data_IF_139462825346
#
_entry.id   IF_139462825346
#
_cell.length_a   1.000
_cell.length_b   1.000
_cell.length_c   1.000
_cell.angle_alpha   90.00
_cell.angle_beta   90.00
_cell.angle_gamma   90.00
#
_symmetry.space_group_name_H-M   'P 1'
#
loop_
_entity.id
_entity.type
_entity.pdbx_description
1 polymer ?
#
# COMPACT_ATOMS: atom_id res chain seq x y z
N UNK A 1 -14.07 37.96 8.04
CA UNK A 1 -15.03 36.89 7.64
C UNK A 1 -14.84 35.22 8.04
N UNK A 2 -15.38 35.06 9.20
CA UNK A 2 -15.17 33.64 10.16
C UNK A 2 -14.86 32.80 8.95
N UNK A 3 -14.03 32.23 8.39
CA UNK A 3 -13.83 31.28 7.77
C UNK A 3 -14.84 29.96 8.56
N UNK A 4 -15.79 29.72 8.25
CA UNK A 4 -16.92 28.39 9.04
C UNK A 4 -15.73 26.87 8.81
N UNK A 5 -15.53 26.68 9.58
CA UNK A 5 -14.73 25.37 10.12
C UNK A 5 -15.77 24.44 8.88
N UNK A 6 -14.54 23.82 8.53
CA UNK A 6 -15.84 22.40 7.12
C UNK A 6 -16.51 21.41 8.53
N UNK A 7 -18.13 20.93 8.13
CA UNK A 7 -18.82 20.13 8.69
C UNK A 7 -18.39 18.79 8.58
N UNK A 8 -17.53 18.40 7.29
CA UNK A 8 -16.69 17.24 7.20
C UNK A 8 -15.68 17.74 6.15
N UNK A 9 -14.94 16.90 5.69
CA UNK A 9 -14.31 16.56 4.81
C UNK A 9 -13.63 15.19 4.34
N UNK A 10 -13.03 14.90 3.13
CA UNK A 10 -13.23 13.99 2.23
C UNK A 10 -11.68 13.72 2.01
N UNK A 11 -11.20 12.47 2.21
CA UNK A 11 -9.85 12.77 1.25
C UNK A 11 -10.01 10.79 0.84
N UNK A 12 -8.71 10.81 -0.16
CA UNK A 12 -8.70 9.83 -0.92
C UNK A 12 -7.54 9.22 -0.62
N UNK A 13 -6.82 7.73 -0.47
CA UNK A 13 -5.57 7.69 -0.32
C UNK A 13 -5.18 6.23 -1.36
N UNK A 14 -4.06 6.73 -1.90
CA UNK A 14 -3.66 5.39 -2.86
C UNK A 14 -3.17 4.35 -1.91
N UNK A 15 -3.42 2.90 -3.05
CA UNK A 15 -3.04 1.33 -3.09
C UNK A 15 -1.84 1.25 -3.60
N UNK A 16 -1.19 0.87 -2.57
CA UNK A 16 0.59 0.73 -3.13
C UNK A 16 0.78 -0.98 -4.16
N UNK A 17 1.45 -0.86 -4.88
CA UNK A 17 2.61 -1.92 -4.69
C UNK A 17 4.19 -1.79 -4.20
N UNK A 18 4.90 -2.82 -4.21
CA UNK A 18 6.34 -2.78 -4.25
C UNK A 18 6.79 -3.56 -5.67
N UNK A 19 7.47 -2.78 -6.62
CA UNK A 19 7.59 -3.05 -7.57
C UNK A 19 9.28 -3.82 -7.75
N UNK A 20 9.88 -3.55 -6.47
CA UNK A 20 11.12 -4.34 -5.96
C UNK A 20 11.14 -4.33 -4.50
N UNK A 21 11.36 -5.64 -3.77
CA UNK A 21 11.85 -5.72 -2.23
C UNK A 21 12.62 -6.41 -1.80
N UNK A 22 13.70 -6.17 -1.44
CA UNK A 22 14.52 -6.80 -1.14
C UNK A 22 15.07 -6.28 0.45
N UNK A 23 14.94 -7.84 1.28
CA UNK A 23 15.03 -7.66 2.69
C UNK A 23 16.34 -8.42 3.32
N UNK A 24 16.73 -7.40 4.17
CA UNK A 24 17.54 -7.76 5.26
C UNK A 24 17.77 -8.83 6.34
N UNK A 25 18.30 -9.61 6.85
CA UNK A 25 18.64 -10.13 7.93
C UNK A 25 18.20 -9.18 8.87
N UNK A 26 17.43 -9.74 10.10
CA UNK A 26 16.39 -9.18 11.25
C UNK A 26 17.77 -8.17 11.74
N UNK A 27 17.83 -7.23 12.45
CA UNK A 27 18.50 -6.27 12.95
C UNK A 27 18.21 -6.93 14.88
N UNK A 28 18.64 -6.18 15.44
CA UNK A 28 18.35 -6.17 17.07
C UNK A 28 17.59 -6.32 17.57
N UNK A 29 16.41 -5.71 17.15
CA UNK A 29 15.06 -5.10 17.77
C UNK A 29 13.90 -6.39 17.07
N UNK A 30 14.54 -7.09 16.26
CA UNK A 30 13.54 -8.41 15.11
C UNK A 30 12.83 -7.72 14.27
N UNK A 31 13.54 -6.52 14.01
CA UNK A 31 13.13 -5.52 12.65
C UNK A 31 14.04 -6.17 11.08
N UNK A 32 13.23 -6.52 10.26
CA UNK A 32 14.13 -6.37 8.49
C UNK A 32 14.63 -5.28 8.09
N UNK A 33 15.77 -4.64 7.87
CA UNK A 33 16.33 -3.39 6.88
C UNK A 33 15.38 -4.09 5.61
N UNK A 34 14.78 -3.02 4.81
CA UNK A 34 14.47 -2.68 3.66
C UNK A 34 14.86 -2.01 2.72
N UNK A 35 15.00 -2.52 1.31
CA UNK A 35 15.37 -1.86 0.38
C UNK A 35 13.78 -2.30 -0.98
N UNK A 36 13.38 -0.66 -1.29
CA UNK A 36 12.24 -1.29 -2.18
C UNK A 36 11.67 -0.22 -2.89
N UNK A 37 11.09 -0.76 -4.29
CA UNK A 37 10.76 0.47 -4.88
C UNK A 37 9.12 0.67 -4.33
N UNK A 38 8.94 1.47 -3.51
CA UNK A 38 7.28 1.59 -4.06
C UNK A 38 7.17 2.11 -5.14
N UNK A 39 5.26 1.77 -5.52
CA UNK A 39 4.56 2.56 -6.82
C UNK A 39 3.26 2.71 -5.95
N UNK A 40 2.36 3.94 -5.98
CA UNK A 40 0.90 4.04 -5.49
C UNK A 40 0.23 3.83 -6.69
N UNK A 41 -0.53 3.43 -6.98
CA UNK A 41 -2.21 3.13 -7.61
C UNK A 41 -2.72 4.25 -8.25
N UNK A 42 -3.68 4.11 -9.47
CA UNK A 42 -4.83 4.61 -9.35
C UNK A 42 -6.19 4.03 -8.81
N UNK A 43 -5.99 3.59 -7.50
CA UNK A 43 -7.01 2.63 -6.51
C UNK A 43 -6.73 3.66 -5.78
N UNK A 44 -8.29 3.45 -5.06
CA UNK A 44 -8.09 4.75 -3.76
C UNK A 44 -9.26 4.13 -2.62
N UNK A 45 -8.76 4.12 -1.17
CA UNK A 45 -9.77 4.51 -0.45
C UNK A 45 -10.58 5.83 -0.16
N UNK A 46 -11.23 5.96 -0.17
CA UNK A 46 -12.17 7.46 0.33
C UNK A 46 -12.62 6.90 1.95
N UNK A 47 -11.93 8.46 2.29
CA UNK A 47 -12.47 8.16 4.23
C UNK A 47 -12.78 9.88 4.03
N UNK A 48 -13.80 9.34 4.92
CA UNK A 48 -14.69 11.43 5.20
C UNK A 48 -14.68 11.41 6.77
N UNK A 49 -13.93 12.51 6.97
CA UNK A 49 -14.05 12.69 8.56
C UNK A 49 -14.85 13.93 8.94
N UNK A 50 -15.57 13.74 9.87
CA UNK A 50 -16.71 14.76 10.42
C UNK A 50 -17.35 14.55 11.71
N UNK A 51 -17.06 15.77 12.94
CA UNK A 51 -17.00 15.90 14.31
C UNK A 51 -18.72 15.23 14.85
N UNK A 52 -18.47 14.30 15.98
CA UNK A 52 -19.44 13.56 16.38
C UNK A 52 -19.53 13.59 17.36
N UNK A 53 -20.73 13.04 18.48
CA UNK A 53 -20.42 13.23 20.00
C UNK A 53 -19.96 12.01 20.47
N UNK A 54 -19.66 10.64 19.88
CA UNK A 54 -18.65 9.80 20.17
C UNK A 54 -17.69 9.32 18.69
N UNK A 55 -17.05 8.78 19.14
CA UNK A 55 -15.67 8.23 18.08
C UNK A 55 -16.47 7.09 17.68
N UNK A 56 -16.18 6.79 16.40
CA UNK A 56 -17.36 5.70 15.51
C UNK A 56 -16.23 5.53 14.29
N UNK A 57 -16.68 4.66 13.55
CA UNK A 57 -16.02 4.25 11.96
C UNK A 57 -17.24 3.22 11.40
N UNK A 58 -17.79 3.64 10.09
CA UNK A 58 -18.51 2.75 9.40
C UNK A 58 -17.47 2.66 8.02
N UNK A 59 -17.91 1.08 7.50
CA UNK A 59 -17.08 1.11 6.04
C UNK A 59 -17.76 0.30 5.42
N UNK A 60 -17.86 1.00 4.00
CA UNK A 60 -18.23 0.38 2.86
C UNK A 60 -17.29 -0.34 1.99
N UNK A 61 -18.12 -1.26 1.30
CA UNK A 61 -16.89 -2.21 0.45
C UNK A 61 -18.14 -2.96 -0.44
N UNK A 62 -17.50 -3.48 -1.83
CA UNK A 62 -18.66 -4.69 -2.25
C UNK A 62 -17.34 -5.65 -2.44
N UNK A 63 -16.26 -5.80 -1.14
CA UNK A 63 -15.83 -7.33 -0.95
C UNK A 63 -16.13 -7.54 1.00
N UNK A 64 -16.12 -8.66 1.32
CA UNK A 64 -16.03 -8.43 2.82
C UNK A 64 -14.88 -8.12 4.14
N UNK A 65 -15.54 -7.12 4.46
CA UNK A 65 -14.54 -6.26 5.33
C UNK A 65 -15.26 -6.81 6.83
N UNK A 66 -15.64 -7.74 7.42
CA UNK A 66 -15.67 -7.87 8.44
C UNK A 66 -14.61 -8.16 9.41
N UNK A 67 -13.30 -8.34 9.24
CA UNK A 67 -12.27 -8.68 9.95
C UNK A 67 -11.84 -7.37 9.81
N UNK A 68 -12.40 -6.05 9.44
CA UNK A 68 -11.53 -4.78 9.95
C UNK A 68 -12.35 -4.22 11.25
N UNK A 69 -11.19 -3.91 12.48
CA UNK A 69 -11.67 -3.34 13.34
C UNK A 69 -12.52 -2.06 13.25
N UNK A 70 -13.56 -2.23 13.79
CA UNK A 70 -14.19 -0.53 13.90
C UNK A 70 -14.05 0.20 15.02
N UNK A 71 -13.10 -0.39 16.09
CA UNK A 71 -12.48 0.09 17.26
C UNK A 71 -11.38 0.58 17.21
N UNK A 72 -10.55 0.82 18.56
CA UNK A 72 -9.10 1.09 18.61
C UNK A 72 -7.83 0.66 18.12
N UNK A 73 -8.19 -0.57 17.54
CA UNK A 73 -7.17 -1.73 16.94
C UNK A 73 -7.37 -0.75 15.73
N UNK A 74 -8.34 -0.24 15.14
CA UNK A 74 -8.40 0.59 13.58
C UNK A 74 -7.07 1.36 13.64
N UNK A 75 -6.19 1.41 12.45
CA UNK A 75 -4.95 2.52 12.36
C UNK A 75 -5.89 4.02 12.72
N UNK A 76 -7.02 4.16 11.67
CA UNK A 76 -7.62 5.08 11.36
C UNK A 76 -7.86 6.23 13.03
N UNK A 77 -8.90 5.19 14.17
CA UNK A 77 -8.93 5.64 15.14
C UNK A 77 -7.37 5.45 15.88
N UNK A 78 -6.26 4.99 15.63
CA UNK A 78 -5.48 5.34 16.41
C UNK A 78 -4.56 6.90 15.76
N UNK A 79 -4.91 6.99 14.79
CA UNK A 79 -4.07 8.41 14.15
C UNK A 79 -5.17 9.77 15.21
N UNK A 80 -6.34 9.66 14.93
CA UNK A 80 -6.97 10.29 16.08
C UNK A 80 -6.42 10.69 17.15
N UNK A 81 -6.25 9.48 17.96
CA UNK A 81 -5.77 9.29 19.49
C UNK A 81 -4.27 9.75 18.75
N UNK A 82 -3.13 9.49 18.45
CA UNK A 82 -2.09 10.12 18.31
C UNK A 82 -2.01 11.74 18.05
N UNK A 83 -2.85 12.12 17.31
CA UNK A 83 -2.86 13.72 16.99
C UNK A 83 -3.47 13.94 18.00
N UNK A 84 -4.27 13.31 18.90
CA UNK A 84 -5.06 14.12 20.31
C UNK A 84 -3.85 14.39 21.10
N UNK A 85 -2.39 13.27 21.10
CA UNK A 85 -1.75 13.41 22.35
C UNK A 85 -0.96 14.67 22.15
N UNK A 86 -0.12 14.24 20.96
CA UNK A 86 0.73 14.69 20.14
C UNK A 86 0.66 16.08 19.92
N UNK A 87 -0.10 17.20 19.29
CA UNK A 87 -0.70 17.84 18.77
C UNK A 87 -1.64 18.75 19.47
N UNK A 88 -2.83 18.54 19.07
CA UNK A 88 -3.79 19.32 20.63
C UNK A 88 -5.46 18.34 20.58
N UNK A 89 -5.94 18.70 21.76
CA UNK A 89 -7.12 17.49 22.13
C UNK A 89 -8.11 17.39 21.21
N UNK A 90 -8.25 16.54 20.62
CA UNK A 90 -9.43 16.62 19.41
C UNK A 90 -10.38 15.92 20.00
N UNK A 91 -12.03 16.69 19.65
CA UNK A 91 -13.13 16.25 19.67
C UNK A 91 -13.34 14.48 19.18
N UNK A 92 -14.52 14.00 19.56
CA UNK A 92 -14.86 12.77 18.92
C UNK A 92 -15.50 12.86 17.92
N UNK A 93 -14.96 12.00 16.29
CA UNK A 93 -14.94 12.53 15.41
C UNK A 93 -15.82 11.00 14.66
N UNK A 94 -16.44 11.28 13.78
CA UNK A 94 -16.76 10.19 12.98
C UNK A 94 -16.18 9.63 11.82
N UNK A 95 -15.85 8.31 11.38
CA UNK A 95 -14.89 7.97 9.81
C UNK A 95 -16.14 7.41 9.15
N UNK A 96 -16.06 7.76 7.87
CA UNK A 96 -17.21 7.00 7.19
C UNK A 96 -15.71 6.93 5.75
N UNK A 97 -16.16 5.12 5.76
CA UNK A 97 -14.81 4.37 4.96
C UNK A 97 -15.64 3.85 3.61
N UNK A 98 -15.20 4.17 2.14
CA UNK A 98 -15.65 3.82 1.27
C UNK A 98 -14.15 2.57 0.65
N UNK A 99 -14.44 1.67 0.76
CA UNK A 99 -13.34 0.88 0.79
C UNK A 99 -12.78 0.00 -0.76
N UNK A 100 -12.07 0.03 -1.28
CA UNK A 100 -11.64 -0.17 -2.85
C UNK A 100 -10.57 -0.69 -3.20
N UNK A 101 -9.09 -0.66 -2.22
CA UNK A 101 -8.04 -1.57 -1.79
C UNK A 101 -8.44 -2.60 -1.12
N UNK A 102 -8.44 -4.04 -1.79
CA UNK A 102 -8.30 -5.14 -1.36
C UNK A 102 -7.80 -5.16 0.27
N UNK A 103 -8.54 -5.96 1.34
CA UNK A 103 -8.06 -5.96 2.62
C UNK A 103 -6.83 -6.92 2.33
N UNK A 104 -5.86 -6.68 3.59
CA UNK A 104 -4.91 -7.77 3.85
C UNK A 104 -3.89 -8.46 2.84
N UNK A 105 -3.99 -7.71 1.29
CA UNK A 105 -3.69 -8.39 0.16
C UNK A 105 -1.85 -7.77 -0.10
N UNK A 106 -1.23 -7.42 1.01
CA UNK A 106 0.19 -6.12 0.74
C UNK A 106 0.15 -5.31 0.14
N UNK A 107 -1.28 -4.39 0.00
CA UNK A 107 -1.66 -3.24 -0.76
C UNK A 107 -1.83 -2.06 -0.03
N UNK A 108 -1.71 -2.32 1.43
CA UNK A 108 -1.25 -1.27 2.54
C UNK A 108 -2.67 -0.73 2.38
N UNK A 109 -3.98 -0.80 2.19
CA UNK A 109 -4.97 -0.52 2.52
C UNK A 109 -5.34 0.26 3.76
N UNK A 110 -5.13 -0.34 4.83
CA UNK A 110 -5.17 -0.02 6.34
C UNK A 110 -4.19 1.40 6.58
N UNK A 111 -3.14 1.48 5.87
CA UNK A 111 -2.14 2.59 5.92
C UNK A 111 -2.62 3.33 5.38
N UNK A 112 -3.33 3.46 3.82
CA UNK A 112 -3.86 4.44 3.13
C UNK A 112 -5.32 5.10 3.71
N UNK A 113 -5.67 4.52 4.60
CA UNK A 113 -7.15 4.75 5.38
C UNK A 113 -6.41 5.48 6.33
N UNK A 114 -5.09 5.52 7.14
CA UNK A 114 -4.76 5.93 8.36
C UNK A 114 -3.90 7.44 7.82
N UNK A 115 -3.35 7.33 6.25
CA UNK A 115 -3.00 8.22 5.95
C UNK A 115 -4.32 9.40 5.40
N UNK A 116 -5.12 9.12 5.27
CA UNK A 116 -6.48 9.64 5.01
C UNK A 116 -6.86 10.48 6.31
N UNK A 117 -6.80 9.62 7.66
CA UNK A 117 -7.50 10.29 8.72
C UNK A 117 -6.42 10.93 8.97
N UNK A 118 -5.35 11.20 9.16
CA UNK A 118 -4.12 12.01 9.58
C UNK A 118 -4.47 13.14 9.04
N UNK A 119 -4.70 13.43 7.81
CA UNK A 119 -4.82 14.72 6.73
C UNK A 119 -5.69 15.58 6.98
N UNK A 120 -7.19 14.39 6.63
CA UNK A 120 -8.77 14.77 7.63
C UNK A 120 -8.86 15.45 8.73
N UNK A 121 -8.19 14.64 9.53
CA UNK A 121 -8.25 15.32 11.33
C UNK A 121 -7.43 16.77 11.13
N UNK A 122 -6.58 16.47 10.70
CA UNK A 122 -5.52 17.87 10.41
C UNK A 122 -6.14 19.42 10.25
N UNK A 123 -6.72 18.69 8.74
CA UNK A 123 -7.65 19.98 8.19
C UNK A 123 -9.27 19.90 8.72
N UNK A 124 -9.90 19.17 9.36
CA UNK A 124 -11.49 19.42 9.80
C UNK A 124 -11.04 20.33 11.07
N UNK A 125 -9.99 19.96 12.08
CA UNK A 125 -9.96 20.42 13.48
C UNK A 125 -8.71 21.85 13.15
N UNK A 126 -8.64 21.91 12.33
CA UNK A 126 -7.17 22.97 11.95
C UNK A 126 -6.21 23.67 12.54
N UNK A 127 -5.34 22.22 12.57
CA UNK A 127 -4.43 21.83 13.54
C UNK A 127 -2.93 22.75 13.05
N UNK A 128 -2.86 23.74 13.97
CA UNK A 128 -1.53 24.03 13.95
C UNK A 128 0.10 23.26 13.89
N UNK A 129 0.02 22.35 12.89
CA UNK A 129 0.62 20.89 12.68
C UNK A 129 1.41 21.37 11.01
N UNK A 130 2.62 21.45 10.59
CA UNK A 130 3.53 20.96 9.25
C UNK A 130 3.39 20.03 8.82
N UNK A 131 3.62 19.63 7.49
CA UNK A 131 4.19 18.38 7.48
C UNK A 131 5.28 17.24 7.71
N UNK A 132 6.22 18.03 8.18
CA UNK A 132 7.24 16.69 9.30
C UNK A 132 6.23 16.54 10.59
N UNK A 133 5.77 17.22 11.46
CA UNK A 133 4.72 16.37 12.21
C UNK A 133 4.08 15.16 12.01
N UNK A 134 3.43 15.59 10.68
CA UNK A 134 2.19 14.66 10.16
C UNK A 134 3.31 13.29 9.81
N UNK A 135 4.09 13.44 8.94
CA UNK A 135 4.95 12.71 8.80
C UNK A 135 5.58 11.44 9.93
N UNK A 136 5.94 12.29 10.79
CA UNK A 136 5.76 11.55 12.19
C UNK A 136 5.28 10.61 12.86
N UNK A 137 3.80 11.28 12.77
CA UNK A 137 2.33 10.58 13.46
C UNK A 137 2.32 9.50 12.10
N UNK A 138 2.19 9.90 10.93
CA UNK A 138 2.35 8.83 9.79
C UNK A 138 3.16 7.32 10.25
N UNK A 139 4.45 7.81 10.49
CA UNK A 139 5.45 7.04 11.14
C UNK A 139 5.16 5.67 12.00
N UNK A 140 4.75 6.64 12.93
CA UNK A 140 4.02 6.09 14.64
C UNK A 140 3.10 5.22 13.76
N UNK A 141 2.20 5.40 13.40
CA UNK A 141 0.87 4.50 12.57
C UNK A 141 1.60 3.08 12.16
N UNK A 142 2.64 3.16 11.35
CA UNK A 142 2.99 1.90 10.14
C UNK A 142 4.14 2.46 9.52
N UNK A 143 4.93 1.36 9.24
CA UNK A 143 5.96 1.85 8.15
C UNK A 143 5.56 2.36 6.71
N UNK A 144 4.04 1.65 6.18
CA UNK A 144 3.31 2.15 4.65
C UNK A 144 2.63 3.47 4.83
N UNK A 145 2.36 4.12 6.20
CA UNK A 145 1.55 4.70 6.18
C UNK A 145 2.56 6.41 5.72
N UNK A 146 3.68 6.55 5.51
CA UNK A 146 4.36 7.23 4.97
C UNK A 146 4.36 7.45 3.46
N UNK A 147 4.38 6.54 3.00
CA UNK A 147 4.07 6.09 1.57
C UNK A 147 3.22 6.69 1.21
N UNK A 148 1.80 5.99 1.72
CA UNK A 148 0.58 6.64 1.33
C UNK A 148 0.22 7.74 1.21
N UNK A 149 0.82 8.73 2.29
CA UNK A 149 0.61 9.86 2.65
C UNK A 149 1.09 10.68 1.13
N UNK A 150 2.30 10.19 0.63
CA UNK A 150 2.80 11.17 -0.24
C UNK A 150 2.57 10.86 -1.43
N UNK A 151 2.17 8.93 -1.80
CA UNK A 151 2.02 8.74 -2.86
C UNK A 151 3.09 8.24 -4.05
N UNK A 152 3.00 8.32 -5.37
CA UNK A 152 3.89 8.59 -6.43
C UNK A 152 4.31 7.40 -6.74
N UNK A 153 5.84 7.53 -6.56
CA UNK A 153 7.13 6.34 -6.82
C UNK A 153 8.05 7.24 -5.85
N UNK A 154 8.72 6.10 -4.90
CA UNK A 154 9.90 6.31 -3.92
C UNK A 154 10.34 5.22 -3.48
N UNK A 155 11.98 5.04 -3.41
CA UNK A 155 13.02 4.10 -2.97
C UNK A 155 12.70 4.38 -1.80
N UNK A 156 11.75 3.42 -0.32
CA UNK A 156 11.61 3.13 0.60
C UNK A 156 13.44 1.96 1.06
N UNK A 157 14.08 2.73 1.97
CA UNK A 157 14.59 1.98 3.33
C UNK A 157 14.71 2.34 5.05
N UNK A 158 15.16 1.58 5.56
CA UNK A 158 14.69 1.28 7.05
C UNK A 158 13.78 0.01 6.68
N UNK A 159 12.98 0.53 7.80
CA UNK A 159 11.46 -0.15 7.70
C UNK A 159 10.60 -0.02 6.14
N UNK A 160 10.95 1.18 4.94
CA UNK A 160 10.74 0.75 4.25
C UNK A 160 9.63 2.59 4.72
N UNK A 161 9.85 3.53 5.59
CA UNK A 161 9.60 4.60 6.15
C UNK A 161 10.58 5.72 6.17
N UNK A 162 11.63 5.35 5.19
CA UNK A 162 12.63 6.66 4.87
C UNK A 162 12.58 6.33 3.53
N UNK A 163 11.72 7.90 2.76
CA UNK A 163 11.43 7.63 1.29
C UNK A 163 11.93 8.54 0.84
N UNK A 164 12.86 8.23 -0.47
CA UNK A 164 13.36 9.08 -1.54
C UNK A 164 12.63 8.67 -2.77
N UNK A 165 11.53 10.36 -3.18
CA UNK A 165 10.77 10.15 -3.99
C UNK A 165 11.37 10.30 -5.79
N UNK A 166 10.62 9.43 -6.54
CA UNK A 166 11.41 9.21 -7.76
C UNK A 166 10.35 9.65 -8.65
N UNK A 167 10.64 10.15 -9.29
CA UNK A 167 9.77 11.10 -10.38
C UNK A 167 9.88 9.99 -11.87
N UNK A 168 8.41 9.32 -12.42
CA UNK A 168 8.31 8.55 -13.63
C UNK A 168 7.43 9.28 -14.84
N UNK A 169 8.54 9.35 -16.12
CA UNK A 169 7.96 9.79 -17.30
C UNK A 169 6.38 9.38 -17.47
N UNK A 170 6.33 8.35 -17.54
CA UNK A 170 4.69 7.55 -17.90
C UNK A 170 4.30 6.47 -17.02
N UNK A 171 2.92 6.58 -16.60
CA UNK A 171 2.11 5.09 -16.00
C UNK A 171 2.86 4.56 -16.47
N UNK A 172 2.71 3.22 -15.41
CA UNK A 172 3.05 1.75 -15.47
C UNK A 172 1.74 1.50 -15.40
N UNK A 173 1.16 0.29 -16.18
CA UNK A 173 -0.26 -0.27 -16.25
C UNK A 173 -0.24 -1.26 -15.74
N UNK A 174 -0.95 -2.18 -14.96
CA UNK A 174 -0.93 -3.16 -14.13
C UNK A 174 -2.07 -4.17 -13.71
N UNK A 175 -2.06 -4.79 -13.50
CA UNK A 175 -3.49 -6.02 -13.46
C UNK A 175 -3.09 -6.76 -11.70
N UNK A 176 -4.41 -6.31 -10.96
CA UNK A 176 -4.22 -6.38 -9.14
C UNK A 176 -4.90 -7.85 -9.90
N UNK A 177 -4.86 -8.75 -8.79
CA UNK A 177 -5.41 -10.52 -8.57
C UNK A 177 -5.28 -10.50 -6.92
N UNK A 178 -6.36 -10.16 -6.36
CA UNK A 178 -6.78 -10.07 -4.76
C UNK A 178 -6.99 -11.57 -4.75
N UNK A 179 -6.43 -12.23 -3.62
CA UNK A 179 -6.81 -13.10 -2.91
C UNK A 179 -8.10 -13.15 -1.74
N UNK A 180 -8.76 -14.40 -1.82
CA UNK A 180 -9.66 -14.54 -0.60
C UNK A 180 -9.17 -14.63 0.65
N UNK A 181 -7.82 -15.20 0.65
CA UNK A 181 -7.41 -15.62 1.85
C UNK A 181 -6.62 -14.60 2.29
N UNK A 182 -6.19 -14.27 3.53
CA UNK A 182 -5.02 -13.47 4.43
C UNK A 182 -3.98 -14.41 4.76
N UNK A 183 -2.63 -13.44 4.93
CA UNK A 183 -1.60 -13.97 5.10
C UNK A 183 -1.12 -12.96 6.23
N UNK A 184 -0.49 -13.52 7.72
CA UNK A 184 0.22 -12.52 8.61
C UNK A 184 1.27 -12.05 8.23
N UNK A 185 1.43 -11.14 7.68
CA UNK A 185 3.25 -10.16 7.49
C UNK A 185 3.93 -10.56 8.52
N UNK A 186 4.05 -10.80 9.89
CA UNK A 186 4.88 -10.98 10.95
C UNK A 186 5.28 -12.87 10.08
N UNK A 187 4.00 -13.50 10.32
CA UNK A 187 4.37 -15.05 9.56
C UNK A 187 5.12 -14.96 8.44
N UNK A 188 4.81 -14.51 7.57
CA UNK A 188 5.54 -14.31 6.36
C UNK A 188 6.82 -13.48 6.45
N UNK A 189 7.26 -12.90 7.34
CA UNK A 189 9.01 -12.28 7.78
C UNK A 189 9.87 -13.79 8.12
N UNK A 190 8.94 -14.19 9.31
CA UNK A 190 9.05 -14.97 10.20
C UNK A 190 9.67 -16.50 9.24
N UNK A 191 8.77 -17.10 8.13
CA UNK A 191 8.98 -17.98 7.27
C UNK A 191 10.24 -17.81 6.57
N UNK A 192 10.41 -16.29 5.99
CA UNK A 192 11.37 -16.27 5.27
C UNK A 192 12.31 -16.45 6.15
N UNK A 193 13.36 -15.58 7.20
CA UNK A 193 14.05 -16.06 8.11
C UNK A 193 14.10 -17.83 8.02
N UNK A 194 13.37 -18.41 8.29
CA UNK A 194 13.46 -20.04 8.83
C UNK A 194 14.05 -21.17 7.50
N UNK A 195 13.39 -19.86 5.86
CA UNK A 195 13.70 -20.28 4.56
C UNK A 195 15.62 -19.72 4.69
N UNK A 196 15.83 -19.09 5.42
CA UNK A 196 17.18 -18.47 5.03
C UNK A 196 17.66 -18.74 5.87
N UNK A 197 17.43 -19.70 7.18
CA UNK A 197 18.79 -19.91 8.68
C UNK A 197 19.81 -20.40 8.26
N UNK A 198 20.10 -20.49 7.07
CA UNK A 198 21.71 -21.50 6.92
C UNK A 198 22.35 -20.79 5.66
N UNK A 199 21.89 -19.28 5.15
CA UNK A 199 22.19 -18.74 3.99
C UNK A 199 22.86 -17.45 5.12
N UNK A 200 24.12 -17.04 4.30
CA UNK A 200 24.45 -15.72 4.44
C UNK A 200 23.83 -14.32 3.80
N UNK A 201 22.78 -14.08 4.15
CA UNK A 201 21.71 -12.80 3.24
C UNK A 201 22.74 -12.11 4.04
N UNK A 202 22.88 -11.12 3.11
CA UNK A 202 22.95 -9.28 3.09
C UNK A 202 21.59 -8.47 2.35
N UNK A 203 21.35 -7.27 3.05
CA UNK A 203 20.59 -6.55 2.25
C UNK A 203 21.25 -5.90 0.79
N UNK A 204 20.83 -5.77 -0.28
CA UNK A 204 21.57 -5.06 -1.13
C UNK A 204 21.19 -3.43 -0.98
N UNK A 205 22.06 -2.84 -1.19
CA UNK A 205 22.41 -1.59 -1.08
C UNK A 205 21.97 -0.48 -1.94
N UNK A 206 21.20 -1.14 -3.24
CA UNK A 206 20.83 0.05 -4.20
C UNK A 206 20.23 -1.34 -5.12
N UNK A 207 18.92 -0.02 -5.87
CA UNK A 207 18.23 -0.75 -6.84
C UNK A 207 19.36 -0.61 -8.10
N UNK A 208 19.64 -1.47 -9.31
CA UNK A 208 20.10 -1.83 -10.51
C UNK A 208 19.97 -0.65 -11.01
N UNK A 209 20.66 0.08 -11.73
CA UNK A 209 20.61 1.25 -12.68
C UNK A 209 19.72 0.94 -14.16
N UNK A 210 19.64 0.03 -14.80
CA UNK A 210 18.45 -0.94 -15.49
C UNK A 210 17.56 -0.53 -14.48
N UNK A 211 17.10 -1.13 -13.48
CA UNK A 211 15.51 -1.45 -12.64
C UNK A 211 15.37 0.28 -12.41
N UNK A 212 16.16 1.04 -12.19
CA UNK A 212 16.07 2.54 -11.86
C UNK A 212 15.73 3.42 -13.51
N UNK A 213 16.29 2.74 -14.17
CA UNK A 213 15.97 3.58 -15.56
C UNK A 213 14.91 2.83 -16.32
N UNK A 214 14.67 1.48 -16.33
CA UNK A 214 13.43 1.59 -16.49
C UNK A 214 12.17 2.02 -16.57
N UNK A 215 11.97 2.18 -14.82
CA UNK A 215 11.11 2.27 -13.55
C UNK A 215 10.94 3.96 -14.03
N UNK A 216 12.05 5.09 -14.45
CA UNK A 216 11.75 6.35 -14.37
C UNK A 216 11.26 6.32 -15.73
N UNK A 217 11.39 5.75 -16.69
CA UNK A 217 10.54 5.50 -17.96
C UNK A 217 9.50 5.04 -17.81
N UNK A 218 9.18 4.18 -17.21
CA UNK A 218 7.89 3.70 -17.47
C UNK A 218 7.63 2.51 -18.11
N UNK A 219 9.32 2.35 -18.53
CA UNK A 219 9.17 1.11 -19.69
C UNK A 219 8.71 -0.13 -19.10
N UNK A 220 7.19 -0.63 -18.94
CA UNK A 220 7.13 -1.91 -18.92
C UNK A 220 7.71 -3.31 -18.97
N UNK A 221 8.12 -2.45 -20.18
CA UNK A 221 9.05 -3.96 -21.47
C UNK A 221 9.92 -4.75 -20.44
N UNK A 222 10.97 -3.31 -20.20
CA UNK A 222 12.14 -3.25 -19.43
C UNK A 222 11.93 -3.45 -18.20
N UNK A 223 11.17 -3.38 -17.47
CA UNK A 223 11.29 -3.11 -16.07
C UNK A 223 10.38 -4.83 -15.69
N UNK A 224 9.54 -5.22 -16.40
CA UNK A 224 8.95 -6.14 -16.39
C UNK A 224 9.71 -7.35 -15.60
N UNK A 225 11.11 -7.96 -16.23
CA UNK A 225 12.22 -8.68 -15.50
C UNK A 225 12.93 -8.47 -14.81
N UNK A 226 12.42 -7.08 -14.27
CA UNK A 226 14.12 -7.00 -13.10
C UNK A 226 12.99 -6.91 -11.85
N UNK A 227 11.80 -6.64 -12.05
CA UNK A 227 10.81 -6.80 -10.77
C UNK A 227 11.42 -8.47 -9.68
N UNK A 228 10.86 -7.58 -8.30
CA UNK A 228 11.45 -8.44 -7.67
C UNK A 228 11.15 -8.38 -6.24
N UNK A 229 10.58 -9.94 -5.60
CA UNK A 229 10.04 -9.42 -4.20
C UNK A 229 10.64 -10.92 -3.13
N UNK A 230 11.75 -10.48 -2.33
CA UNK A 230 12.26 -11.69 -1.40
C UNK A 230 10.87 -12.53 -0.63
N UNK A 231 10.14 -11.53 -0.07
CA UNK A 231 9.02 -12.28 0.26
C UNK A 231 8.05 -13.40 -0.27
N UNK A 232 8.16 -13.10 -1.48
CA UNK A 232 7.70 -14.33 -1.88
C UNK A 232 7.86 -15.79 -2.42
N UNK A 233 9.22 -16.31 -2.06
CA UNK A 233 9.18 -17.61 -1.59
C UNK A 233 8.61 -17.63 -0.15
N UNK A 234 8.39 -17.03 0.58
CA UNK A 234 7.91 -17.57 2.15
C UNK A 234 6.55 -17.70 1.70
N UNK A 235 5.73 -16.54 1.54
CA UNK A 235 4.45 -16.60 0.28
C UNK A 235 4.06 -17.90 0.19
N UNK A 236 4.95 -17.97 -1.19
CA UNK A 236 4.35 -19.34 -1.35
C UNK A 236 4.52 -20.84 -1.12
N UNK A 237 5.60 -20.40 0.13
CA UNK A 237 5.86 -21.72 0.63
C UNK A 237 4.69 -21.80 2.06
N UNK A 238 3.97 -20.81 2.10
CA UNK A 238 2.60 -21.07 3.05
C UNK A 238 1.32 -20.90 2.40
N UNK A 239 1.27 -20.82 1.21
CA UNK A 239 0.08 -20.54 0.52
C UNK A 239 0.63 -20.84 -1.41
N UNK A 240 1.01 -22.13 -1.62
CA UNK A 240 1.13 -22.83 -2.94
C UNK A 240 0.68 -22.46 -4.01
N UNK A 241 -0.60 -22.53 -3.45
CA UNK A 241 -2.26 -21.94 -4.91
C UNK A 241 -1.38 -20.99 -5.33
N UNK A 242 -1.10 -20.08 -4.77
CA UNK A 242 -0.81 -18.45 -5.19
C UNK A 242 0.05 -18.70 -6.78
N UNK A 243 0.88 -19.87 -6.66
CA UNK A 243 1.71 -20.10 -8.02
C UNK A 243 0.71 -19.87 -8.95
N UNK A 244 0.12 -20.45 -9.27
CA UNK A 244 -1.03 -20.99 -10.10
C UNK A 244 -1.56 -19.52 -10.70
N UNK A 245 -1.54 -19.06 -9.39
CA UNK A 245 -2.57 -17.16 -10.02
C UNK A 245 -1.43 -16.92 -10.80
N UNK A 246 0.02 -16.83 -10.25
CA UNK A 246 0.95 -16.01 -11.20
C UNK A 246 1.40 -16.44 -12.18
N UNK A 247 1.10 -18.10 -12.36
CA UNK A 247 1.26 -18.59 -13.61
C UNK A 247 0.25 -17.79 -14.40
N UNK A 248 -1.04 -18.12 -13.70
CA UNK A 248 -2.55 -17.99 -14.72
C UNK A 248 -2.04 -16.69 -15.40
N UNK A 249 -1.63 -15.50 -14.39
CA UNK A 249 -1.70 -14.15 -15.08
C UNK A 249 -0.63 -13.90 -16.25
N UNK A 250 0.64 -14.41 -15.95
CA UNK A 250 1.18 -14.72 -17.26
C UNK A 250 0.43 -15.19 -18.55
N UNK A 251 0.19 -16.37 -18.58
CA UNK A 251 -0.68 -16.88 -19.21
C UNK A 251 -2.00 -16.20 -20.17
N UNK A 252 -1.75 -15.55 -19.26
CA UNK A 252 -3.27 -14.60 -19.92
C UNK A 252 -2.79 -13.25 -20.62
N UNK A 253 -1.20 -13.37 -20.38
CA UNK A 253 -0.70 -12.41 -21.52
C UNK A 253 0.33 -11.21 -20.54
N UNK A 254 0.14 -11.22 -19.29
CA UNK A 254 1.05 -9.89 -18.70
C UNK A 254 2.53 -10.24 -18.63
N UNK A 255 3.20 -9.63 -19.41
CA UNK A 255 4.76 -9.31 -19.17
C UNK A 255 5.59 -9.84 -18.00
N UNK A 256 5.32 -10.15 -17.04
CA UNK A 256 5.09 -10.93 -15.66
C UNK A 256 4.84 -10.60 -14.51
N UNK A 257 4.59 -11.23 -13.29
CA UNK A 257 3.65 -11.37 -12.00
C UNK A 257 4.69 -11.29 -11.00
N UNK A 258 4.29 -11.19 -9.63
CA UNK A 258 4.93 -10.95 -8.67
C UNK A 258 3.44 -11.06 -7.50
N UNK A 259 3.73 -11.48 -6.34
CA UNK A 259 3.26 -11.15 -5.05
C UNK A 259 3.95 -9.46 -4.41
N UNK A 260 2.54 -8.83 -4.23
CA UNK A 260 3.11 -7.37 -3.33
C UNK A 260 3.14 -7.58 -1.97
N UNK A 261 4.31 -7.28 -1.57
CA UNK A 261 4.59 -7.37 -0.23
C UNK A 261 4.94 -8.75 0.17
N UNK A 262 4.21 -9.10 1.25
CA UNK A 262 3.32 -10.31 1.90
C UNK A 262 2.88 -10.35 1.57
N UNK A 263 2.01 -10.44 0.41
CA UNK A 263 1.12 -10.95 -0.05
C UNK A 263 -0.37 -11.06 0.44
N UNK A 264 -0.97 -11.54 0.01
CA UNK A 264 -1.53 -12.49 -1.21
C UNK A 264 -1.97 -12.17 -2.28
N UNK A 265 -1.62 -11.19 -2.32
CA UNK A 265 -2.08 -10.50 -4.03
C UNK A 265 -1.31 -10.37 -4.57
N UNK A 266 -1.31 -11.15 -5.74
CA UNK A 266 -0.43 -10.92 -7.25
C UNK A 266 -0.89 -10.06 -8.11
N UNK A 267 -0.25 -9.48 -8.61
CA UNK A 267 0.13 -8.19 -9.17
C UNK A 267 0.99 -8.68 -11.03
N UNK A 268 0.25 -8.25 -11.85
CA UNK A 268 0.57 -8.48 -13.39
C UNK A 268 1.16 -7.35 -13.71
N UNK A 269 2.15 -7.34 -14.71
CA UNK A 269 2.35 -6.33 -15.39
C UNK A 269 2.23 -6.29 -16.85
N UNK A 270 1.80 -4.56 -17.38
CA UNK A 270 0.94 -4.99 -18.75
C UNK A 270 1.58 -3.98 -19.60
N UNK A 271 1.43 -4.16 -20.90
CA UNK A 271 2.77 -2.82 -21.82
C UNK A 271 1.61 -1.65 -22.14
N UNK A 272 0.30 -1.59 -21.50
CA UNK A 272 -0.54 -0.56 -21.74
C UNK A 272 -2.00 -0.74 -21.54
N UNK A 273 -2.81 0.42 -20.55
CA UNK A 273 -4.07 0.40 -20.63
C UNK A 273 -4.99 -0.89 -20.97
N UNK A 274 -4.85 -0.26 -22.55
CA UNK A 274 -5.74 -1.25 -23.12
C UNK A 274 -5.39 -2.84 -23.29
N UNK A 275 -4.04 -3.41 -23.24
CA UNK A 275 -3.36 -4.67 -22.50
C UNK A 275 -3.89 -5.13 -20.95
N UNK A 276 -4.16 -4.08 -20.35
CA UNK A 276 -3.86 -4.63 -18.72
C UNK A 276 -5.45 -4.78 -18.85
N UNK A 277 -6.58 -4.50 -19.30
CA UNK A 277 -8.14 -4.59 -19.54
C UNK A 277 -8.19 -5.75 -20.15
N UNK A 278 -7.63 -6.55 -21.08
CA UNK A 278 -7.53 -7.64 -21.68
C UNK A 278 -7.37 -8.70 -20.84
N UNK A 279 -5.81 -8.20 -20.00
CA UNK A 279 -5.56 -9.31 -19.22
C UNK A 279 -6.10 -9.55 -17.82
N UNK A 280 -7.20 -8.49 -17.36
CA UNK A 280 -8.07 -8.48 -16.68
C UNK A 280 -9.18 -9.27 -17.17
N UNK A 281 -10.06 -8.85 -18.33
CA UNK A 281 -10.87 -9.89 -19.10
C UNK A 281 -10.31 -11.23 -18.84
N UNK A 282 -9.42 -11.56 -19.25
CA UNK A 282 -9.19 -13.33 -19.30
C UNK A 282 -9.20 -14.03 -17.80
N UNK A 283 -8.53 -13.25 -16.98
CA UNK A 283 -8.39 -13.74 -16.00
C UNK A 283 -10.21 -13.75 -14.99
N UNK A 284 -10.59 -12.81 -15.44
CA UNK A 284 -11.99 -13.16 -14.39
C UNK A 284 -12.54 -14.01 -15.33
N UNK A 285 -12.86 -14.43 -16.96
CA UNK A 285 -13.66 -15.26 -17.45
C UNK A 285 -12.95 -17.12 -16.47
N UNK A 286 -11.42 -17.07 -16.11
CA UNK A 286 -11.38 -17.90 -15.59
C UNK A 286 -11.74 -17.60 -13.38
N UNK A 287 -12.59 -17.17 -13.59
CA UNK A 287 -13.50 -16.64 -12.18
C UNK A 287 -11.85 -15.90 -11.19
N UNK A 288 -10.95 -15.17 -11.17
CA UNK A 288 -10.58 -14.54 -10.65
C UNK A 288 -10.97 -13.14 -10.38
N UNK A 289 -11.09 -12.27 -9.47
CA UNK A 289 -11.11 -11.29 -8.69
C UNK A 289 -9.84 -10.35 -9.51
N UNK A 290 -9.88 -9.73 -11.08
CA UNK A 290 -8.47 -9.13 -11.39
C UNK A 290 -9.04 -7.78 -12.22
N UNK A 291 -8.51 -6.60 -11.77
CA UNK A 291 -9.08 -5.19 -11.66
C UNK A 291 -7.32 -4.51 -12.55
N UNK A 292 -7.60 -4.51 -13.96
CA UNK A 292 -6.83 -3.37 -14.44
C UNK A 292 -6.20 -1.91 -13.45
N UNK A 293 -5.64 -1.19 -13.71
CA UNK A 293 -4.86 -0.05 -13.08
C UNK A 293 -3.64 0.42 -13.20
N UNK A 294 -3.31 1.18 -13.15
CA UNK A 294 -2.05 2.06 -13.63
C UNK A 294 -1.31 2.98 -12.03
N UNK A 295 -0.22 3.38 -12.57
CA UNK A 295 0.64 4.30 -11.55
C UNK A 295 -0.30 5.22 -11.26
N UNK A 296 0.40 5.83 -10.38
CA UNK A 296 -0.49 7.66 -10.42
C UNK A 296 0.82 8.00 -9.34
N UNK A 297 0.73 9.16 -9.79
CA UNK A 297 1.39 10.62 -8.64
C UNK A 297 1.20 11.16 -7.92
N UNK A 298 -0.36 10.93 -7.30
CA UNK A 298 -0.90 11.16 -6.55
C UNK A 298 -0.74 10.28 -5.25
N UNK A 299 -0.48 11.20 -3.76
CA UNK A 299 -0.50 10.90 -2.47
C UNK A 299 -2.52 10.82 -2.04
N UNK A 300 -1.85 11.27 -0.89
CA UNK A 300 -3.21 11.36 -0.16
C UNK A 300 -4.18 12.37 -0.19
N UNK A 301 -5.24 12.75 -0.93
CA UNK A 301 -5.36 14.29 -1.39
C UNK A 301 -7.18 14.45 -0.97
N UNK A 302 -7.30 15.62 -1.01
CA UNK A 302 -8.82 16.04 -1.10
C UNK A 302 -9.61 16.01 -1.78
N UNK A 303 -10.88 15.16 -1.56
CA UNK A 303 -11.42 15.27 -2.46
C UNK A 303 -12.85 16.33 -2.20
N UNK A 304 -12.89 16.84 -3.73
CA UNK A 304 -13.87 18.46 -3.88
C UNK A 304 -15.73 18.30 -2.83
#
# INVERSE_FOLDING_TARGET
MSVETPSRVTFAAPAKVNLALYVGPPDITGFHPLLTAFQALDMWDELTASPSDTMSIDITAEFDVSAIPLDQHNLVWRAHELLSEHVAPLPPTHFAITKRIPVAGGMAGGSADAAAATIALAQLYELDTDTSHLRDICRALGSDVPFSLVGGSAVGRGRGDVLEPLRIERPISLVIVPSDHTLSTPEVYRRLDEIRANDNVSLTDHLSDEFLQAWRAGDAGALAPLMHNDLEVATLSMMPELQRTLDDIVTAGALSSLVSGSGPTAVGVARDVGHAEDVAAHLRERGYRAVATKTTELGTHRLQ
#
